data_IF_231723185571
#
_entry.id   IF_231723185571
#
_cell.length_a   1.000
_cell.length_b   1.000
_cell.length_c   1.000
_cell.angle_alpha   90.00
_cell.angle_beta   90.00
_cell.angle_gamma   90.00
#
_symmetry.space_group_name_H-M   'P 1'
#
loop_
_entity.id
_entity.type
_entity.pdbx_description
1 polymer ?
#
# COMPACT_ATOMS: atom_id res chain seq x y z
N UNK A 1 14.39 -15.88 -17.44
CA UNK A 1 13.54 -14.59 -17.08
C UNK A 1 13.29 -14.01 -15.51
N UNK A 2 13.49 -12.84 -14.89
CA UNK A 2 13.42 -12.84 -13.43
C UNK A 2 12.12 -13.19 -13.06
N UNK A 3 10.96 -13.28 -13.92
CA UNK A 3 9.40 -14.27 -13.84
C UNK A 3 9.75 -15.90 -13.57
N UNK A 4 11.08 -16.40 -13.86
CA UNK A 4 11.23 -17.54 -13.49
C UNK A 4 11.99 -17.87 -12.76
N UNK A 5 12.83 -17.00 -11.46
CA UNK A 5 13.22 -17.08 -10.42
C UNK A 5 12.06 -16.68 -9.46
N UNK A 6 11.09 -16.21 -10.06
CA UNK A 6 9.99 -16.03 -8.57
C UNK A 6 9.13 -17.15 -8.82
N UNK A 7 9.15 -18.43 -9.45
CA UNK A 7 8.06 -19.46 -9.87
C UNK A 7 8.80 -20.63 -9.77
N UNK A 8 10.11 -20.56 -9.22
CA UNK A 8 10.64 -22.04 -8.73
C UNK A 8 10.67 -21.84 -7.07
N UNK A 9 9.21 -21.08 -6.61
CA UNK A 9 9.19 -21.91 -5.27
C UNK A 9 9.20 -23.21 -4.33
N UNK A 10 9.57 -24.38 -5.00
CA UNK A 10 9.94 -25.63 -4.40
C UNK A 10 11.18 -26.07 -4.86
N UNK A 11 11.52 -26.64 -3.77
CA UNK A 11 12.80 -27.39 -3.92
C UNK A 11 14.00 -27.23 -3.87
N UNK A 12 14.72 -26.62 -3.43
CA UNK A 12 15.68 -26.20 -3.29
C UNK A 12 16.53 -25.28 -2.24
N UNK A 13 15.95 -24.25 -1.99
CA UNK A 13 16.07 -22.97 -1.05
C UNK A 13 16.54 -23.12 -0.13
N UNK A 14 17.62 -22.53 0.57
CA UNK A 14 18.22 -22.81 1.94
C UNK A 14 17.20 -22.15 2.91
N UNK A 15 17.28 -23.00 3.81
CA UNK A 15 16.10 -22.25 4.82
C UNK A 15 16.10 -20.74 5.49
N UNK A 16 14.57 -20.27 5.00
CA UNK A 16 15.06 -18.70 5.25
C UNK A 16 15.39 -18.20 6.78
N UNK A 17 16.90 -17.37 6.98
CA UNK A 17 17.31 -16.84 8.55
C UNK A 17 16.32 -16.56 9.13
N UNK A 18 16.00 -17.30 10.00
CA UNK A 18 14.78 -16.92 10.98
C UNK A 18 15.28 -15.26 11.21
N UNK A 19 14.44 -14.51 11.30
CA UNK A 19 14.56 -13.35 11.68
C UNK A 19 14.86 -12.48 13.20
N UNK A 20 14.96 -13.41 14.32
CA UNK A 20 15.82 -13.18 15.25
C UNK A 20 17.16 -14.38 15.33
N UNK A 21 17.20 -14.79 14.06
CA UNK A 21 18.92 -15.55 14.32
C UNK A 21 20.20 -14.53 13.70
N UNK A 22 20.99 -14.58 15.34
CA UNK A 22 21.92 -13.40 15.21
C UNK A 22 22.87 -13.13 13.51
N UNK A 23 22.58 -14.79 12.69
CA UNK A 23 23.06 -14.01 11.58
C UNK A 23 22.36 -13.03 10.44
N UNK A 24 20.80 -12.96 10.95
CA UNK A 24 20.41 -11.38 10.18
C UNK A 24 21.12 -10.63 10.96
N UNK A 25 20.77 -10.43 12.37
CA UNK A 25 21.31 -9.33 13.08
C UNK A 25 22.89 -9.02 12.15
N UNK A 26 24.02 -10.36 12.04
CA UNK A 26 25.07 -9.55 11.20
C UNK A 26 25.27 -9.19 9.49
N UNK A 27 24.58 -9.93 9.22
CA UNK A 27 23.82 -9.30 7.74
C UNK A 27 23.18 -8.12 7.85
N UNK A 28 22.55 -7.73 8.46
CA UNK A 28 21.81 -6.21 8.52
C UNK A 28 22.82 -4.98 8.95
N UNK A 29 23.60 -5.88 9.91
CA UNK A 29 24.61 -4.57 10.66
C UNK A 29 25.86 -4.67 9.54
N UNK A 30 26.26 -5.64 8.67
CA UNK A 30 27.07 -5.29 7.33
C UNK A 30 26.21 -4.50 6.70
N UNK A 31 25.52 -4.88 6.04
CA UNK A 31 24.68 -4.03 5.06
C UNK A 31 24.41 -2.40 5.47
N UNK A 32 24.09 -2.30 6.81
CA UNK A 32 23.86 -0.73 7.38
C UNK A 32 25.62 -0.07 7.10
N UNK A 33 26.64 -0.95 7.37
CA UNK A 33 28.12 -0.53 7.31
C UNK A 33 28.41 -0.12 6.31
N UNK A 34 27.29 -1.33 5.37
CA UNK A 34 28.04 -0.79 3.93
C UNK A 34 27.42 0.68 2.99
N UNK A 35 25.87 0.67 3.01
CA UNK A 35 25.29 1.87 3.11
C UNK A 35 25.88 2.88 3.39
N UNK A 36 26.69 3.00 5.50
CA UNK A 36 27.54 3.90 5.57
C UNK A 36 28.52 4.35 5.08
N UNK A 37 29.59 3.59 4.21
CA UNK A 37 30.49 3.61 3.80
C UNK A 37 30.80 4.34 2.70
N UNK A 38 29.23 4.09 1.70
CA UNK A 38 29.42 4.19 -0.08
C UNK A 38 28.78 5.26 0.56
N UNK A 39 27.94 6.30 1.48
CA UNK A 39 27.64 7.09 1.82
C UNK A 39 28.49 8.21 2.20
N UNK A 40 29.31 8.01 2.88
CA UNK A 40 30.73 8.47 3.15
C UNK A 40 31.93 8.49 2.44
N UNK A 41 31.70 7.74 1.58
CA UNK A 41 32.84 8.18 0.60
C UNK A 41 32.62 8.92 -0.67
N UNK A 42 31.44 9.03 -0.88
CA UNK A 42 30.55 10.35 -1.99
C UNK A 42 29.96 11.20 -1.33
N UNK A 43 30.22 11.64 0.10
CA UNK A 43 29.77 12.95 0.78
C UNK A 43 28.08 13.01 0.70
N UNK A 44 27.28 12.39 0.30
CA UNK A 44 26.04 12.54 -0.50
C UNK A 44 25.30 11.24 -1.34
N UNK A 45 24.34 10.86 -1.02
CA UNK A 45 23.65 10.45 -2.08
C UNK A 45 23.62 10.66 -3.61
N UNK A 46 23.65 12.44 -3.08
CA UNK A 46 22.96 12.94 -4.55
C UNK A 46 24.11 13.00 -5.60
N UNK A 47 25.68 12.70 -4.60
CA UNK A 47 26.75 12.59 -5.49
C UNK A 47 27.35 10.93 -5.85
N UNK A 48 26.42 10.11 -5.79
CA UNK A 48 26.34 8.72 -6.09
C UNK A 48 26.49 8.48 -8.11
N UNK A 49 27.38 8.18 -8.80
CA UNK A 49 27.30 8.17 -10.10
C UNK A 49 25.97 6.54 -10.62
N UNK A 50 25.43 7.30 -11.53
CA UNK A 50 24.05 6.78 -12.18
C UNK A 50 24.39 5.00 -12.17
N UNK A 51 25.38 4.12 -12.41
CA UNK A 51 25.43 2.85 -12.02
C UNK A 51 25.56 2.35 -11.02
N UNK A 52 25.93 3.25 -9.92
CA UNK A 52 25.89 2.53 -8.46
C UNK A 52 24.32 3.01 -7.85
N UNK A 53 23.66 3.96 -8.44
CA UNK A 53 22.28 4.44 -7.59
C UNK A 53 21.36 3.22 -7.67
N UNK A 54 21.00 2.53 -8.65
CA UNK A 54 20.21 1.29 -8.23
C UNK A 54 20.48 0.19 -7.32
N UNK A 55 21.65 -0.11 -7.53
CA UNK A 55 22.46 -1.30 -5.99
C UNK A 55 22.10 -0.51 -4.82
N UNK A 56 22.54 0.83 -4.91
CA UNK A 56 22.27 1.40 -3.49
C UNK A 56 20.93 1.45 -2.91
N UNK A 57 19.88 1.84 -3.93
CA UNK A 57 18.56 1.76 -3.54
C UNK A 57 17.94 1.08 -3.31
N UNK A 58 18.29 -0.20 -3.72
CA UNK A 58 17.68 -1.98 -3.18
C UNK A 58 18.60 -1.83 -2.29
N UNK A 59 19.92 -1.58 -1.87
CA UNK A 59 20.48 -2.17 -0.72
C UNK A 59 19.51 -1.09 0.59
N UNK A 60 19.61 0.04 0.71
CA UNK A 60 18.43 0.73 1.52
C UNK A 60 17.56 0.34 1.48
N UNK A 61 16.74 0.25 0.62
CA UNK A 61 15.31 -0.66 0.66
C UNK A 61 15.35 -2.10 1.22
N UNK A 62 16.20 -3.02 1.17
CA UNK A 62 16.39 -3.83 2.09
C UNK A 62 16.86 -3.92 3.44
N UNK A 63 17.94 -3.02 3.35
CA UNK A 63 17.69 -2.81 5.27
C UNK A 63 17.21 -1.89 5.53
N UNK A 64 16.13 -0.98 5.05
CA UNK A 64 14.53 -0.60 5.73
C UNK A 64 13.54 -1.27 5.75
N UNK A 65 13.39 -2.76 5.09
CA UNK A 65 12.47 -3.58 5.27
C UNK A 65 12.97 -4.61 6.20
N UNK A 66 14.17 -4.99 6.45
CA UNK A 66 14.82 -5.88 7.66
C UNK A 66 14.34 -4.92 9.38
N UNK A 67 14.70 -3.87 9.33
CA UNK A 67 14.64 -3.01 10.18
C UNK A 67 12.68 -3.07 10.48
N UNK A 68 12.32 -2.70 9.65
CA UNK A 68 11.10 -2.76 10.28
C UNK A 68 10.29 -4.10 10.21
N UNK A 69 10.98 -5.01 9.93
CA UNK A 69 10.35 -6.52 10.76
C UNK A 69 10.50 -7.01 12.13
N UNK A 70 11.79 -6.35 12.42
CA UNK A 70 12.93 -6.54 13.19
C UNK A 70 12.25 -6.87 14.89
N UNK A 71 11.14 -5.68 14.78
CA UNK A 71 10.69 -5.55 16.28
C UNK A 71 9.41 -6.60 16.04
N UNK A 72 8.86 -7.56 14.99
CA UNK A 72 8.03 -8.04 15.07
C UNK A 72 8.41 -9.61 15.16
N UNK A 73 9.69 -10.12 15.34
CA UNK A 73 10.65 -11.08 14.92
C UNK A 73 10.79 -12.08 15.96
N UNK A 74 10.34 -11.25 17.29
CA UNK A 74 10.46 -12.46 18.89
C UNK A 74 11.57 -12.02 19.14
N UNK A 75 12.72 -10.94 18.74
CA UNK A 75 13.55 -10.22 19.16
C UNK A 75 13.14 -9.60 20.60
N UNK A 76 13.73 -9.26 21.73
CA UNK A 76 13.81 -8.31 22.66
C UNK A 76 14.78 -6.96 22.26
N UNK A 77 14.14 -6.17 22.37
CA UNK A 77 14.38 -4.52 21.98
C UNK A 77 14.11 -3.82 23.25
N UNK A 78 14.64 -3.22 23.68
CA UNK A 78 14.87 -2.04 24.49
C UNK A 78 13.88 -0.53 23.92
N UNK A 79 13.35 0.40 24.07
CA UNK A 79 13.03 1.67 24.10
C UNK A 79 13.50 2.24 23.17
N UNK A 80 15.24 2.25 23.90
CA UNK A 80 16.04 2.98 23.14
C UNK A 80 16.46 2.35 22.16
N UNK A 81 16.87 1.14 21.98
CA UNK A 81 17.10 0.32 20.75
C UNK A 81 16.03 0.87 19.95
N UNK A 82 14.49 0.45 19.52
CA UNK A 82 13.60 0.38 18.98
C UNK A 82 13.70 1.98 18.60
N UNK A 83 14.05 3.23 19.41
CA UNK A 83 13.79 4.63 19.10
C UNK A 83 15.48 5.01 17.88
N UNK A 84 16.33 4.07 17.83
CA UNK A 84 17.36 4.08 17.10
C UNK A 84 17.17 3.33 15.63
N UNK A 85 16.60 2.20 15.71
CA UNK A 85 15.96 1.10 15.02
C UNK A 85 15.06 2.12 13.90
N UNK A 86 14.02 3.17 14.84
CA UNK A 86 13.38 4.21 14.39
C UNK A 86 13.63 5.19 13.01
N UNK A 87 15.27 5.66 14.13
CA UNK A 87 15.66 7.04 13.28
C UNK A 87 16.34 6.61 11.86
N UNK A 88 17.39 5.25 12.00
CA UNK A 88 17.87 4.74 11.07
C UNK A 88 16.85 4.58 9.62
N UNK A 89 16.03 4.08 9.93
CA UNK A 89 14.55 3.75 8.89
C UNK A 89 14.36 4.97 8.25
N UNK A 90 14.53 5.83 8.95
CA UNK A 90 13.87 7.00 9.07
C UNK A 90 14.93 8.11 7.88
N UNK A 91 16.24 7.36 8.22
CA UNK A 91 17.23 8.03 7.14
C UNK A 91 17.16 7.34 5.80
N UNK A 92 17.24 6.46 5.85
CA UNK A 92 16.70 5.55 4.58
C UNK A 92 15.76 6.01 3.55
N UNK A 93 14.61 6.28 4.68
CA UNK A 93 13.27 6.09 3.44
C UNK A 93 13.37 7.49 3.11
N UNK A 94 13.81 8.99 3.80
CA UNK A 94 13.94 10.08 3.03
C UNK A 94 14.93 10.24 1.89
N UNK A 95 16.05 9.18 1.53
CA UNK A 95 16.34 8.78 0.63
C UNK A 95 15.89 8.42 -0.70
N UNK A 96 15.19 7.12 0.09
CA UNK A 96 14.86 6.38 -1.32
C UNK A 96 13.33 6.24 -1.26
N UNK A 97 12.30 6.89 -0.75
CA UNK A 97 10.94 7.16 -1.27
C UNK A 97 10.75 8.72 -0.63
N UNK A 98 11.36 9.62 -1.02
CA UNK A 98 11.17 11.28 -1.21
C UNK A 98 10.42 11.17 -2.28
N UNK A 99 8.64 11.88 -1.49
CA UNK A 99 7.95 12.62 -2.89
C UNK A 99 8.16 13.97 -2.78
N UNK A 100 8.41 14.59 -4.11
CA UNK A 100 8.56 16.26 -3.86
C UNK A 100 7.34 16.91 -2.96
N UNK A 101 6.92 17.87 -3.15
CA UNK A 101 5.86 18.73 -2.75
C UNK A 101 4.98 19.35 -3.72
N UNK A 102 5.82 19.41 -4.81
CA UNK A 102 4.65 20.02 -6.30
C UNK A 102 4.07 18.25 -6.55
N UNK A 103 4.48 16.98 -6.45
CA UNK A 103 3.81 16.00 -6.94
C UNK A 103 2.94 16.26 -6.18
N UNK A 104 2.91 16.18 -4.42
CA UNK A 104 1.57 15.88 -2.91
C UNK A 104 0.59 17.05 -3.80
N UNK A 105 0.62 18.30 -4.57
CA UNK A 105 -0.06 19.34 -4.88
C UNK A 105 -0.75 18.93 -6.09
N UNK A 106 0.13 18.33 -6.97
CA UNK A 106 -0.80 18.28 -8.64
C UNK A 106 -1.55 17.31 -7.65
N UNK A 107 -1.06 16.25 -7.26
CA UNK A 107 -1.78 14.74 -7.28
C UNK A 107 -3.40 15.45 -6.31
N UNK A 108 -2.86 15.99 -5.30
CA UNK A 108 -4.23 16.56 -4.53
C UNK A 108 -5.23 17.71 -5.30
N UNK A 109 -4.79 18.12 -6.57
CA UNK A 109 -5.72 18.94 -7.13
C UNK A 109 -5.99 17.98 -8.33
N UNK A 110 -5.53 17.40 -9.02
CA UNK A 110 -6.13 16.47 -10.24
C UNK A 110 -7.19 15.50 -9.05
N UNK A 111 -7.20 15.06 -7.69
CA UNK A 111 -8.20 14.23 -7.54
C UNK A 111 -9.18 15.12 -6.45
N UNK A 112 -9.20 16.28 -6.12
CA UNK A 112 -10.07 17.53 -5.59
C UNK A 112 -10.96 18.19 -7.45
N UNK A 113 -9.91 18.47 -8.53
CA UNK A 113 -10.90 18.38 -9.95
C UNK A 113 -11.89 17.03 -10.08
N UNK A 114 -10.92 16.29 -9.85
CA UNK A 114 -11.82 14.53 -10.63
C UNK A 114 -12.77 14.13 -9.64
N UNK A 115 -13.01 14.67 -7.97
CA UNK A 115 -14.28 15.05 -7.46
C UNK A 115 -14.86 15.84 -7.99
N UNK A 116 -14.96 16.80 -8.27
CA UNK A 116 -15.85 18.23 -8.71
C UNK A 116 -16.42 17.55 -9.78
N UNK A 117 -15.87 17.10 -10.99
CA UNK A 117 -16.50 16.81 -12.03
C UNK A 117 -17.25 15.22 -12.35
N UNK A 118 -16.61 14.23 -11.63
CA UNK A 118 -16.96 13.07 -11.60
C UNK A 118 -18.51 12.55 -10.21
N UNK A 119 -18.30 13.24 -9.53
CA UNK A 119 -19.32 13.30 -7.70
C UNK A 119 -20.82 12.53 -7.90
N UNK A 120 -21.59 13.23 -8.98
CA UNK A 120 -22.53 12.99 -9.27
C UNK A 120 -23.16 12.00 -9.11
N UNK A 121 -22.63 11.11 -10.17
CA UNK A 121 -22.30 9.64 -10.63
C UNK A 121 -22.67 8.72 -9.49
N UNK A 122 -21.83 9.09 -8.49
CA UNK A 122 -21.17 7.83 -7.31
C UNK A 122 -21.60 8.45 -6.00
N UNK A 123 -22.24 9.66 -6.04
CA UNK A 123 -23.42 9.90 -5.05
C UNK A 123 -24.53 9.47 -4.96
N UNK A 124 -25.26 9.61 -6.43
CA UNK A 124 -26.65 9.05 -6.74
C UNK A 124 -26.31 7.44 -6.07
N UNK A 125 -25.59 7.31 -6.91
CA UNK A 125 -25.33 5.64 -6.32
C UNK A 125 -25.51 4.98 -5.09
N UNK A 126 -24.23 5.53 -4.39
CA UNK A 126 -24.09 5.29 -2.94
C UNK A 126 -25.34 5.41 -1.72
N UNK A 127 -25.63 7.21 -2.42
CA UNK A 127 -26.63 7.21 -1.41
C UNK A 127 -28.32 7.77 -1.88
N UNK A 128 -28.60 6.88 -2.80
CA UNK A 128 -29.78 7.12 -3.24
C UNK A 128 -30.30 5.14 -4.06
N UNK A 129 -29.24 5.11 -4.40
CA UNK A 129 -29.69 3.55 -5.13
C UNK A 129 -29.23 2.16 -4.02
N UNK A 130 -28.55 2.45 -2.95
CA UNK A 130 -28.06 1.18 -2.27
C UNK A 130 -29.50 0.65 -1.01
N UNK A 131 -30.04 1.52 -0.59
CA UNK A 131 -31.02 1.38 -0.06
C UNK A 131 -32.68 1.65 -0.74
N UNK A 132 -33.65 1.33 -0.12
CA UNK A 132 -35.33 1.75 -0.65
C UNK A 132 -35.15 3.01 -0.67
N UNK A 133 -34.78 3.48 0.10
CA UNK A 133 -34.65 5.20 0.95
C UNK A 133 -34.01 5.59 0.90
N UNK A 134 -34.10 6.78 0.61
CA UNK A 134 -33.17 8.14 0.41
C UNK A 134 -32.20 8.05 1.92
N UNK A 135 -30.76 8.07 2.00
CA UNK A 135 -29.85 8.47 2.98
C UNK A 135 -30.06 9.53 3.66
N UNK A 136 -30.28 9.27 4.92
CA UNK A 136 -30.32 10.68 5.43
C UNK A 136 -29.03 10.92 6.16
N UNK A 137 -28.77 12.36 6.51
CA UNK A 137 -27.35 13.08 7.03
C UNK A 137 -27.18 12.24 8.31
N UNK A 138 -27.71 11.88 9.39
CA UNK A 138 -27.24 10.96 10.65
C UNK A 138 -26.64 9.26 10.08
N UNK A 139 -27.24 9.09 9.08
CA UNK A 139 -26.87 7.76 8.40
C UNK A 139 -25.67 7.94 7.56
N UNK A 140 -25.32 9.22 7.23
CA UNK A 140 -24.57 9.34 6.00
C UNK A 140 -23.38 9.42 7.12
N UNK A 141 -23.24 10.40 8.25
CA UNK A 141 -22.47 10.83 9.00
C UNK A 141 -22.36 9.65 10.09
N UNK A 142 -22.88 8.48 10.39
CA UNK A 142 -22.31 7.25 11.04
C UNK A 142 -21.73 6.44 10.01
N UNK A 143 -22.03 6.30 8.82
CA UNK A 143 -21.26 5.50 7.93
C UNK A 143 -19.62 5.58 7.79
N UNK A 144 -19.61 7.06 7.45
CA UNK A 144 -18.46 8.00 7.30
C UNK A 144 -17.47 7.74 8.59
N UNK A 145 -17.64 7.77 9.95
CA UNK A 145 -16.88 7.55 10.82
C UNK A 145 -16.81 6.04 11.12
N UNK A 146 -17.55 5.12 11.23
CA UNK A 146 -17.21 3.99 10.48
C UNK A 146 -16.21 3.19 10.19
N UNK A 147 -16.00 4.01 8.45
CA UNK A 147 -15.37 4.03 7.46
C UNK A 147 -14.09 4.43 8.15
N UNK A 148 -13.87 5.52 8.59
CA UNK A 148 -12.91 6.23 8.93
C UNK A 148 -12.19 5.39 10.44
N UNK A 149 -12.87 5.20 11.13
CA UNK A 149 -12.68 3.95 11.90
C UNK A 149 -11.86 2.81 11.24
N UNK A 150 -12.72 1.99 11.05
CA UNK A 150 -12.55 0.78 10.13
C UNK A 150 -11.13 1.00 9.27
N UNK A 151 -10.92 1.95 8.43
CA UNK A 151 -9.50 2.42 7.64
C UNK A 151 -8.36 2.76 8.67
N UNK A 152 -8.28 3.54 9.61
CA UNK A 152 -7.40 3.85 10.86
C UNK A 152 -6.64 2.81 11.42
N UNK A 153 -8.39 1.97 11.67
CA UNK A 153 -7.99 0.28 12.85
C UNK A 153 -6.74 -0.35 11.42
N UNK A 154 -7.27 -0.60 9.88
CA UNK A 154 -6.74 -1.54 9.20
C UNK A 154 -4.94 -0.87 8.67
N UNK A 155 -4.99 0.59 9.07
CA UNK A 155 -3.34 1.12 8.42
C UNK A 155 -2.67 1.12 9.64
N UNK A 156 -3.27 0.77 11.32
CA UNK A 156 -2.52 0.91 12.69
C UNK A 156 -1.92 -0.74 12.23
N UNK A 157 -2.82 -1.85 11.91
CA UNK A 157 -2.03 -2.72 11.81
C UNK A 157 -1.36 -3.25 9.95
N UNK A 158 -1.45 -2.26 9.19
CA UNK A 158 -0.55 -2.35 7.54
C UNK A 158 -1.27 -3.22 7.31
N UNK A 159 -2.77 -3.55 7.15
CA UNK A 159 -3.16 -4.51 5.98
C UNK A 159 -3.63 -3.57 5.13
N UNK A 160 -3.63 -4.36 3.78
CA UNK A 160 -4.32 -3.39 2.63
C UNK A 160 -5.46 -3.71 2.56
N UNK A 161 -6.74 -2.71 2.58
CA UNK A 161 -7.84 -2.34 2.68
C UNK A 161 -8.31 -1.81 1.45
N UNK A 162 -9.69 -2.25 1.11
CA UNK A 162 -10.49 -1.36 0.10
C UNK A 162 -11.40 -0.50 0.46
N UNK A 163 -11.02 0.82 0.70
CA UNK A 163 -11.84 2.09 1.00
C UNK A 163 -13.18 2.02 0.12
N UNK A 164 -13.18 2.37 -0.64
CA UNK A 164 -14.80 1.54 -1.51
C UNK A 164 -15.36 0.45 -0.45
N UNK A 165 -15.15 -1.00 -0.41
CA UNK A 165 -15.53 -1.69 -0.13
C UNK A 165 -16.15 -1.02 1.61
N UNK A 166 -15.19 -0.64 2.16
CA UNK A 166 -15.71 -0.37 3.70
C UNK A 166 -16.39 0.55 3.65
N UNK A 167 -16.61 1.76 2.95
CA UNK A 167 -17.78 3.09 2.80
C UNK A 167 -18.84 2.37 2.62
N UNK A 168 -19.00 1.31 0.76
CA UNK A 168 -20.20 1.03 0.05
C UNK A 168 -20.77 0.08 1.76
N UNK A 169 -20.08 -0.87 2.18
CA UNK A 169 -20.72 -1.38 3.77
C UNK A 169 -21.18 -0.71 4.50
N UNK A 170 -20.40 0.04 5.30
CA UNK A 170 -20.67 1.18 6.15
C UNK A 170 -22.38 1.76 5.90
N UNK A 171 -22.14 1.96 4.34
CA UNK A 171 -23.70 2.98 3.97
C UNK A 171 -24.92 1.58 4.00
N UNK A 172 -24.80 0.75 3.20
CA UNK A 172 -25.66 -0.48 3.47
C UNK A 172 -25.71 -0.64 4.90
N UNK A 173 -25.06 -0.77 5.33
CA UNK A 173 -25.04 -0.88 6.72
C UNK A 173 -25.97 -0.30 7.84
N UNK A 174 -25.70 1.08 7.57
CA UNK A 174 -26.68 2.01 7.88
C UNK A 174 -28.37 1.85 7.34
N UNK A 175 -27.97 1.40 6.33
CA UNK A 175 -29.55 1.66 5.36
C UNK A 175 -30.25 -0.09 6.17
N UNK A 176 -29.66 -0.80 6.36
CA UNK A 176 -30.11 -2.24 6.94
C UNK A 176 -30.76 -2.16 7.76
N UNK A 177 -29.57 -1.52 9.36
CA UNK A 177 -30.05 -1.41 10.58
C UNK A 177 -30.74 -0.51 11.18
N UNK A 178 -31.13 0.41 9.77
CA UNK A 178 -32.76 1.79 9.70
C UNK A 178 -33.80 0.82 9.09
N UNK A 179 -33.93 -0.59 8.95
CA UNK A 179 -35.25 -0.89 8.43
C UNK A 179 -35.44 -0.76 7.14
N UNK A 180 -34.62 0.21 6.53
CA UNK A 180 -34.81 1.21 4.93
C UNK A 180 -34.59 0.20 4.42
N UNK A 181 -34.09 -1.24 4.27
CA UNK A 181 -34.03 -2.17 3.25
C UNK A 181 -33.39 -1.74 2.14
N UNK A 182 -32.73 -2.91 1.67
CA UNK A 182 -31.83 -2.46 0.64
C UNK A 182 -31.76 -2.88 -1.32
N UNK A 183 -31.49 -2.26 -1.97
CA UNK A 183 -31.58 -2.63 -3.33
C UNK A 183 -31.06 -3.50 -3.63
N UNK A 184 -31.34 -5.03 -3.30
CA UNK A 184 -30.79 -5.99 -4.15
C UNK A 184 -29.91 -5.96 -5.39
N UNK A 185 -30.68 -5.59 -6.02
CA UNK A 185 -29.99 -6.00 -7.84
C UNK A 185 -28.92 -4.62 -7.79
N UNK A 186 -28.91 -3.62 -6.81
CA UNK A 186 -27.88 -3.14 -7.09
C UNK A 186 -26.70 -3.54 -6.40
N UNK A 187 -26.83 -4.22 -5.10
CA UNK A 187 -25.90 -4.40 -4.36
C UNK A 187 -24.82 -5.36 -5.28
N UNK A 188 -25.71 -6.19 -5.80
CA UNK A 188 -25.38 -7.22 -6.45
C UNK A 188 -24.55 -6.53 -7.69
N UNK A 189 -25.41 -6.14 -8.62
CA UNK A 189 -24.36 -5.45 -9.99
C UNK A 189 -23.05 -4.88 -9.68
N UNK A 190 -23.04 -3.72 -8.25
CA UNK A 190 -22.07 -3.26 -7.69
C UNK A 190 -20.65 -4.38 -7.53
N UNK A 191 -21.18 -5.36 -6.41
CA UNK A 191 -20.40 -6.90 -6.25
C UNK A 191 -20.18 -7.72 -7.45
N UNK A 192 -20.96 -7.34 -8.56
CA UNK A 192 -20.33 -8.09 -9.92
C UNK A 192 -18.95 -7.53 -10.65
N UNK A 193 -19.78 -6.01 -10.53
CA UNK A 193 -18.96 -5.18 -10.91
C UNK A 193 -17.12 -5.46 -10.53
N UNK A 194 -17.21 -4.74 -9.05
CA UNK A 194 -16.03 -5.40 -8.34
C UNK A 194 -15.19 -6.67 -8.67
N UNK A 195 -15.86 -7.70 -8.73
CA UNK A 195 -15.10 -9.01 -9.32
C UNK A 195 -14.91 -9.33 -10.78
N UNK A 196 -15.78 -8.19 -11.65
CA UNK A 196 -15.42 -8.41 -12.79
C UNK A 196 -14.05 -7.09 -13.35
N UNK A 197 -14.00 -6.08 -12.56
CA UNK A 197 -12.84 -5.50 -13.17
C UNK A 197 -11.39 -5.70 -12.68
N UNK A 198 -11.00 -7.42 -11.84
CA UNK A 198 -9.89 -7.75 -11.87
C UNK A 198 -9.44 -8.69 -13.26
N UNK A 199 -10.50 -8.94 -13.64
CA UNK A 199 -10.33 -10.31 -14.86
C UNK A 199 -10.11 -9.33 -16.00
N UNK A 200 -10.79 -8.34 -16.11
CA UNK A 200 -10.80 -7.32 -17.30
C UNK A 200 -9.32 -6.56 -17.39
N UNK A 201 -8.72 -6.06 -15.69
CA UNK A 201 -7.56 -5.50 -15.75
C UNK A 201 -6.86 -6.20 -16.09
N UNK A 202 -6.31 -7.71 -15.72
CA UNK A 202 -5.69 -8.87 -16.02
C UNK A 202 -5.44 -8.81 -17.38
N UNK A 203 -6.32 -9.18 -18.38
CA UNK A 203 -6.80 -9.12 -19.96
C UNK A 203 -6.32 -8.02 -20.27
N UNK A 204 -6.48 -6.71 -20.31
CA UNK A 204 -6.31 -5.77 -20.72
C UNK A 204 -4.60 -5.31 -20.33
N UNK A 205 -4.44 -5.23 -19.12
CA UNK A 205 -2.69 -5.54 -19.08
C UNK A 205 -1.72 -6.40 -19.58
N UNK A 206 -2.06 -7.52 -20.04
CA UNK A 206 -1.91 -8.88 -20.60
C UNK A 206 -1.87 -8.66 -22.12
N UNK A 207 -3.28 -7.91 -22.68
CA UNK A 207 -2.75 -7.61 -24.00
C UNK A 207 -2.11 -6.72 -24.36
N UNK A 208 -2.28 -5.16 -23.78
CA UNK A 208 -1.07 -4.08 -23.55
C UNK A 208 0.25 -4.94 -24.16
N UNK A 209 0.73 -5.58 -22.59
CA UNK A 209 2.13 -6.49 -22.52
C UNK A 209 2.53 -7.22 -24.01
N UNK A 210 1.51 -8.12 -24.07
CA UNK A 210 1.72 -8.70 -25.45
C UNK A 210 2.50 -7.72 -26.78
N UNK A 211 1.07 -6.60 -27.15
CA UNK A 211 1.18 -5.92 -27.62
C UNK A 211 2.44 -5.41 -28.39
N UNK A 212 3.14 -4.49 -27.09
CA UNK A 212 4.23 -4.08 -26.78
C UNK A 212 5.25 -4.66 -26.67
N UNK A 213 5.62 -5.88 -26.85
CA UNK A 213 6.54 -7.09 -27.28
C UNK A 213 6.75 -6.94 -27.94
N UNK A 214 5.55 -7.11 -29.05
CA UNK A 214 5.52 -7.11 -30.62
C UNK A 214 6.25 -6.49 -31.19
N UNK A 215 5.92 -5.07 -30.72
CA UNK A 215 6.30 -3.40 -31.50
C UNK A 215 8.13 -3.91 -31.25
N UNK A 216 9.06 -4.26 -30.13
CA UNK A 216 10.03 -3.63 -29.61
C UNK A 216 10.41 -5.14 -29.10
#
# INVERSE_FOLDING_TARGET
TIADALKTGGEGEAPRPALDAPQTFAAAAALAHEIEDQVRSYGSIAHLPAETVPNMRNDMYLASETVRKLPGSGAAFTAGELGTLKSFRGGLENGTRFIPVWVKVAVAIALGLGTMVGWKRIVQTVGERIGKKHLTYAQGATAELVAMGTIGLADNFGMPVSTTHVLSSGVAGTMAAAGAGLQGSTLRNMALAWVLTLPVAMLLAGGLFTAFRQVM
#
